data_IF_573962657969
#
_entry.id   IF_573962657969
#
_cell.length_a   1.000
_cell.length_b   1.000
_cell.length_c   1.000
_cell.angle_alpha   90.00
_cell.angle_beta   90.00
_cell.angle_gamma   90.00
#
_symmetry.space_group_name_H-M   'P 1'
#
loop_
_entity.id
_entity.type
_entity.pdbx_description
1 polymer ?
#
# COMPACT_ATOMS: atom_id res chain seq x y z
N UNK A 1 -4.44 -10.96 11.48
CA UNK A 1 -3.66 -9.98 11.02
C UNK A 1 -4.50 -9.06 11.46
N UNK A 2 -4.34 -7.73 12.45
CA UNK A 2 -5.07 -7.19 12.32
C UNK A 2 -4.26 -5.84 13.82
N UNK A 3 -4.64 -4.16 13.29
CA UNK A 3 -4.18 -3.48 14.12
C UNK A 3 -5.03 -2.63 14.98
N UNK A 4 -5.01 -2.71 15.77
CA UNK A 4 -6.20 -1.62 16.93
C UNK A 4 -6.03 -0.08 17.04
N UNK A 5 -6.65 0.67 16.79
CA UNK A 5 -6.60 2.26 16.95
C UNK A 5 -6.93 2.72 17.80
N UNK A 6 -6.81 2.95 18.96
CA UNK A 6 -7.46 3.99 20.02
C UNK A 6 -7.51 5.58 19.80
N UNK A 7 -8.82 6.13 19.41
CA UNK A 7 -9.29 7.32 19.58
C UNK A 7 -9.24 7.89 20.30
N UNK A 8 -8.84 9.61 20.01
CA UNK A 8 -8.71 10.16 20.94
C UNK A 8 -8.88 12.12 20.43
N UNK A 9 -8.84 12.59 21.11
CA UNK A 9 -9.09 13.79 20.95
C UNK A 9 -7.87 15.00 20.71
N UNK A 10 -7.58 15.29 18.99
CA UNK A 10 -6.41 15.87 18.71
C UNK A 10 -5.95 17.73 19.62
N UNK A 11 -7.47 17.91 20.42
CA UNK A 11 -7.13 19.34 21.02
C UNK A 11 -6.87 19.03 22.46
N UNK A 12 -6.85 17.88 23.45
CA UNK A 12 -7.12 17.47 24.37
C UNK A 12 -5.77 16.55 24.72
N UNK A 13 -5.24 16.19 23.41
CA UNK A 13 -4.37 14.52 23.63
C UNK A 13 -5.24 13.48 24.63
N UNK A 14 -6.51 13.78 24.96
CA UNK A 14 -7.06 12.34 25.49
C UNK A 14 -7.52 11.43 24.78
N UNK A 15 -8.04 10.13 25.28
CA UNK A 15 -8.93 9.21 24.72
C UNK A 15 -9.94 9.43 24.52
N UNK A 16 -11.04 9.02 23.53
CA UNK A 16 -12.22 9.04 23.37
C UNK A 16 -12.88 8.29 24.01
N UNK A 17 -14.05 8.63 25.30
CA UNK A 17 -14.42 7.56 25.96
C UNK A 17 -15.80 7.25 25.62
N UNK A 18 -16.52 6.32 25.33
CA UNK A 18 -17.97 5.69 25.40
C UNK A 18 -17.94 4.79 26.28
N UNK A 19 -19.48 4.74 26.85
CA UNK A 19 -19.27 4.01 27.75
C UNK A 19 -18.90 3.63 29.30
N UNK A 20 -17.80 4.33 29.74
CA UNK A 20 -16.38 4.20 30.38
C UNK A 20 -15.33 3.69 30.26
N UNK A 21 -15.12 3.28 28.42
CA UNK A 21 -14.64 2.93 28.02
C UNK A 21 -13.72 3.82 26.75
N UNK A 22 -12.18 3.49 26.36
CA UNK A 22 -11.52 3.97 25.56
C UNK A 22 -12.41 3.12 24.23
N UNK A 23 -12.80 4.19 22.90
CA UNK A 23 -12.97 3.44 21.87
C UNK A 23 -11.61 3.18 20.95
N UNK A 24 -11.95 1.94 20.83
CA UNK A 24 -11.06 1.49 20.16
C UNK A 24 -11.91 0.69 18.67
N UNK A 25 -10.85 0.91 17.50
CA UNK A 25 -11.27 0.30 16.18
C UNK A 25 -10.09 -0.66 15.94
N UNK A 26 -10.96 -2.13 15.18
CA UNK A 26 -9.81 -3.01 14.80
C UNK A 26 -9.95 -2.79 13.40
N UNK A 27 -9.28 -3.00 12.64
CA UNK A 27 -8.95 -2.95 11.32
C UNK A 27 -8.11 -4.71 11.06
N UNK A 28 -8.96 -5.50 9.95
CA UNK A 28 -8.35 -6.77 9.77
C UNK A 28 -7.82 -6.48 8.28
N UNK A 29 -6.62 -7.39 8.27
CA UNK A 29 -5.79 -7.58 6.56
C UNK A 29 -5.96 -6.43 6.16
N UNK A 30 -5.18 -5.10 6.91
CA UNK A 30 -4.37 -4.26 6.33
C UNK A 30 -3.08 -4.02 6.33
N UNK A 31 -2.71 -2.86 5.46
CA UNK A 31 -1.47 -2.41 4.32
C UNK A 31 -0.37 -2.18 6.14
N UNK A 32 -1.04 -1.23 7.01
CA UNK A 32 -0.02 -0.59 7.74
C UNK A 32 0.48 -1.85 8.96
N UNK A 33 -0.73 -3.14 8.90
CA UNK A 33 -0.28 -4.43 9.62
C UNK A 33 1.29 -4.85 9.60
N UNK A 34 0.94 -4.70 7.37
CA UNK A 34 2.31 -5.50 6.75
C UNK A 34 3.45 -4.98 7.24
N UNK A 35 3.59 -3.24 7.35
CA UNK A 35 4.62 -2.62 7.24
C UNK A 35 5.07 -2.38 8.56
N UNK A 36 4.03 -2.23 9.85
CA UNK A 36 4.67 -1.48 10.72
C UNK A 36 3.79 -2.24 11.94
N UNK A 37 4.40 -4.00 11.94
CA UNK A 37 3.72 -4.76 12.59
C UNK A 37 3.69 -4.68 14.21
N UNK A 38 4.78 -3.88 14.45
CA UNK A 38 5.40 -3.61 16.17
C UNK A 38 4.68 -1.90 16.20
N UNK A 39 4.07 -1.07 15.66
CA UNK A 39 3.55 0.18 15.51
C UNK A 39 2.66 0.00 16.56
N UNK A 40 2.47 0.98 17.66
CA UNK A 40 1.09 1.74 18.29
C UNK A 40 0.25 2.61 17.04
N UNK A 41 -1.12 2.02 17.06
CA UNK A 41 -1.73 3.11 16.08
C UNK A 41 -2.71 3.85 16.96
N UNK A 42 -2.94 5.19 16.50
CA UNK A 42 -4.20 5.77 17.27
C UNK A 42 -4.79 6.91 15.70
N UNK A 43 -5.80 7.09 16.45
CA UNK A 43 -6.76 8.00 15.10
C UNK A 43 -7.17 8.95 15.92
N UNK A 44 -6.64 10.22 15.69
CA UNK A 44 -6.96 11.48 16.01
C UNK A 44 -8.12 12.38 15.45
N UNK A 45 -9.27 12.65 16.37
CA UNK A 45 -10.26 13.35 15.67
C UNK A 45 -10.46 14.99 15.78
N UNK A 46 -10.17 15.49 14.47
CA UNK A 46 -9.82 16.69 14.07
C UNK A 46 -11.26 17.27 13.19
N UNK A 47 -11.60 18.74 14.52
CA UNK A 47 -12.51 19.47 14.55
C UNK A 47 -12.44 20.56 13.38
N UNK A 48 -13.09 20.60 12.42
CA UNK A 48 -12.98 21.47 11.30
C UNK A 48 -13.57 22.81 11.68
N UNK A 49 -12.59 23.88 11.39
CA UNK A 49 -12.03 24.88 11.81
C UNK A 49 -12.00 25.16 13.46
N UNK A 50 -11.40 24.32 14.17
CA UNK A 50 -10.85 24.32 15.25
C UNK A 50 -9.37 23.91 15.50
N UNK A 51 -9.79 22.67 14.87
CA UNK A 51 -7.97 21.96 15.32
C UNK A 51 -7.29 22.99 14.10
N UNK A 52 -5.88 23.14 15.12
CA UNK A 52 -4.70 23.60 14.42
C UNK A 52 -3.92 22.60 13.94
N UNK A 53 -2.70 23.36 13.25
CA UNK A 53 -1.26 22.36 13.13
C UNK A 53 -0.82 22.26 14.85
N UNK A 54 -0.78 22.86 15.46
CA UNK A 54 0.00 23.29 16.63
C UNK A 54 -0.87 21.64 17.50
N UNK A 55 -1.91 21.71 17.28
CA UNK A 55 -2.85 20.54 18.05
C UNK A 55 -2.20 19.38 17.43
N UNK A 56 -1.88 18.95 16.42
CA UNK A 56 -1.30 17.97 15.90
C UNK A 56 0.28 17.56 15.97
N UNK A 57 0.84 18.63 16.21
CA UNK A 57 2.54 18.12 16.45
C UNK A 57 2.84 18.21 17.55
N UNK A 58 1.98 18.82 18.96
CA UNK A 58 1.88 18.20 20.50
C UNK A 58 2.41 16.89 20.67
N UNK A 59 1.92 16.14 19.97
CA UNK A 59 2.05 14.75 20.03
C UNK A 59 3.65 13.97 20.39
N UNK A 60 4.29 14.77 19.69
CA UNK A 60 5.70 14.36 19.12
C UNK A 60 6.92 14.20 20.62
N UNK A 61 6.16 14.76 22.13
CA UNK A 61 6.22 14.80 22.94
C UNK A 61 5.86 13.48 23.62
N UNK A 62 5.31 12.63 23.28
CA UNK A 62 4.80 10.92 23.72
C UNK A 62 5.15 10.12 22.83
N UNK A 63 6.14 10.60 21.26
CA UNK A 63 7.03 9.41 20.99
C UNK A 63 5.87 9.43 19.48
N UNK A 64 4.54 10.47 19.28
CA UNK A 64 3.43 10.10 18.44
C UNK A 64 3.53 11.05 17.55
N UNK A 65 4.27 10.30 15.75
CA UNK A 65 3.73 11.74 14.86
C UNK A 65 2.33 11.23 13.87
N UNK A 66 2.00 12.42 13.48
CA UNK A 66 0.87 12.54 12.26
C UNK A 66 1.68 11.55 11.45
N UNK A 67 1.38 10.50 10.70
CA UNK A 67 2.04 9.49 9.52
C UNK A 67 1.13 9.84 8.34
N UNK A 68 -0.30 9.60 8.56
CA UNK A 68 -1.39 9.32 7.57
C UNK A 68 -2.33 10.17 7.91
N UNK A 69 -3.16 10.10 6.77
CA UNK A 69 -4.45 10.89 7.24
C UNK A 69 -5.35 10.34 5.66
N UNK A 70 -6.77 10.04 5.98
CA UNK A 70 -8.21 9.99 4.87
C UNK A 70 -9.43 10.39 5.27
N UNK A 71 -9.71 11.58 4.51
CA UNK A 71 -10.62 12.14 4.84
C UNK A 71 -10.82 13.10 6.03
N UNK A 72 -11.44 13.11 6.95
CA UNK A 72 -11.60 13.24 8.83
C UNK A 72 -11.04 12.76 9.54
N UNK A 73 -9.77 11.59 9.00
CA UNK A 73 -8.92 10.56 9.67
C UNK A 73 -7.45 10.67 9.60
N UNK A 74 -7.39 11.12 10.77
CA UNK A 74 -6.10 11.34 10.90
C UNK A 74 -5.37 10.06 11.92
N UNK A 75 -3.95 9.31 11.02
CA UNK A 75 -3.31 8.01 11.90
C UNK A 75 -2.38 8.53 12.40
N UNK A 76 -2.09 8.69 13.56
CA UNK A 76 -1.01 8.63 14.56
C UNK A 76 -0.36 7.59 14.64
N UNK A 77 1.58 7.40 14.94
CA UNK A 77 2.49 6.58 14.54
C UNK A 77 3.32 6.66 15.71
N UNK A 78 4.05 5.63 16.77
CA UNK A 78 5.19 5.46 17.23
C UNK A 78 6.20 5.11 16.08
N UNK A 79 5.93 5.11 15.00
CA UNK A 79 7.11 4.79 14.09
C UNK A 79 6.98 5.65 12.85
N UNK A 80 7.73 6.36 11.84
CA UNK A 80 8.08 7.18 11.10
C UNK A 80 7.77 6.17 9.66
N UNK A 81 6.63 5.85 9.36
CA UNK A 81 6.31 4.81 8.39
C UNK A 81 6.08 5.82 7.00
N UNK A 82 5.80 6.87 7.23
CA UNK A 82 5.53 7.27 5.75
C UNK A 82 6.52 7.75 5.09
N UNK A 83 7.42 8.34 5.90
CA UNK A 83 8.77 8.42 5.18
C UNK A 83 9.42 7.36 4.16
N UNK A 84 9.02 5.69 4.84
CA UNK A 84 9.63 4.91 4.12
C UNK A 84 8.92 4.94 3.28
N UNK A 85 7.64 5.44 3.05
CA UNK A 85 6.76 4.63 1.45
C UNK A 85 6.94 6.27 0.38
N UNK A 86 6.83 7.07 0.64
CA UNK A 86 7.11 8.29 0.43
C UNK A 86 7.60 9.61 0.52
N UNK A 87 8.08 10.35 -0.36
CA UNK A 87 9.10 11.58 -0.39
C UNK A 87 8.66 12.16 -0.20
N UNK A 88 7.16 12.64 -0.14
CA UNK A 88 6.73 13.83 0.40
C UNK A 88 5.29 13.54 1.39
N UNK A 89 5.61 14.51 1.96
CA UNK A 89 4.45 14.66 3.28
C UNK A 89 2.91 14.31 2.57
N UNK A 90 2.21 15.37 1.46
CA UNK A 90 1.20 15.25 1.29
C UNK A 90 0.74 13.90 0.25
N UNK A 91 1.67 13.50 -0.06
CA UNK A 91 1.45 11.82 -0.42
C UNK A 91 0.85 10.84 1.22
N UNK A 92 1.45 10.63 2.25
CA UNK A 92 0.60 10.33 3.62
C UNK A 92 -0.83 10.49 3.87
N UNK A 93 -1.16 12.18 2.94
CA UNK A 93 -2.71 12.63 3.11
C UNK A 93 -3.50 11.94 1.82
N UNK A 94 -3.18 11.60 0.77
CA UNK A 94 -3.70 11.87 -0.49
C UNK A 94 -3.72 10.36 -0.83
N UNK A 95 -2.95 9.17 0.00
CA UNK A 95 -2.75 7.83 -0.17
C UNK A 95 -2.77 6.50 1.05
N UNK A 96 -3.28 7.72 2.19
CA UNK A 96 -3.13 7.12 3.57
C UNK A 96 -4.58 6.27 3.70
N UNK A 97 -5.29 6.39 3.37
CA UNK A 97 -6.67 5.71 2.96
C UNK A 97 -6.37 4.12 2.59
N UNK A 98 -5.31 4.11 1.70
CA UNK A 98 -5.03 2.55 1.18
C UNK A 98 -4.14 1.63 2.13
N UNK A 99 -3.64 2.32 3.28
CA UNK A 99 -3.11 1.56 4.48
C UNK A 99 -3.76 1.03 5.09
N UNK A 100 -5.30 1.90 5.75
CA UNK A 100 -5.90 1.65 6.66
C UNK A 100 -7.18 0.51 6.12
N UNK A 101 -7.54 0.66 4.89
CA UNK A 101 -8.53 -0.41 4.36
C UNK A 101 -8.31 -1.57 4.58
N UNK A 102 -9.38 -2.00 5.35
CA UNK A 102 -9.51 -3.33 5.76
C UNK A 102 -9.85 -4.23 4.32
N UNK A 103 -9.73 -5.47 3.64
CA UNK A 103 -9.13 -6.42 3.32
C UNK A 103 -10.00 -7.80 3.28
N UNK A 104 -10.55 -8.49 2.34
CA UNK A 104 -11.02 -9.66 2.83
C UNK A 104 -10.11 -10.52 3.37
N UNK A 105 -8.99 -10.67 2.60
CA UNK A 105 -8.25 -11.26 3.09
C UNK A 105 -6.60 -10.58 3.02
N UNK A 106 -5.69 -11.39 3.49
CA UNK A 106 -3.99 -10.53 3.28
C UNK A 106 -3.41 -11.85 2.99
N UNK A 107 -2.47 -12.03 2.02
CA UNK A 107 -1.53 -12.86 1.85
C UNK A 107 -0.50 -12.40 1.27
N UNK A 108 0.93 -12.87 1.89
CA UNK A 108 2.21 -12.61 1.51
C UNK A 108 2.73 -13.23 0.81
N UNK A 109 3.68 -12.94 -0.05
CA UNK A 109 4.21 -14.43 -1.62
C UNK A 109 5.94 -13.00 -1.00
N UNK A 110 6.47 -14.58 -1.89
CA UNK A 110 8.05 -13.79 -2.08
C UNK A 110 8.27 -14.52 -3.28
N UNK A 111 9.24 -13.76 -4.14
CA UNK A 111 9.91 -14.50 -5.80
C UNK A 111 8.94 -13.91 -6.74
N UNK A 112 8.24 -13.54 -6.59
CA UNK A 112 6.82 -12.93 -7.76
C UNK A 112 7.67 -12.01 -8.67
N UNK A 113 7.62 -12.63 -9.97
CA UNK A 113 7.72 -12.00 -11.48
C UNK A 113 7.12 -11.13 -11.73
N UNK A 114 7.40 -9.67 -11.15
CA UNK A 114 6.66 -8.61 -11.56
C UNK A 114 6.75 -8.01 -12.93
N UNK A 115 5.84 -7.68 -14.12
CA UNK A 115 6.07 -7.00 -15.57
C UNK A 115 5.32 -5.80 -14.94
N UNK A 116 6.27 -4.44 -14.91
CA UNK A 116 5.59 -3.14 -14.41
C UNK A 116 5.59 -2.72 -16.07
N UNK A 117 4.35 -1.94 -16.46
CA UNK A 117 4.32 -1.03 -17.78
C UNK A 117 4.31 0.08 -17.51
N UNK A 118 4.10 1.26 -18.16
CA UNK A 118 4.22 2.85 -17.99
C UNK A 118 2.95 3.08 -18.38
N UNK A 119 2.12 3.43 -17.77
CA UNK A 119 0.61 3.59 -18.59
C UNK A 119 0.42 4.84 -19.53
N UNK A 120 1.60 5.07 -19.82
CA UNK A 120 0.98 6.60 -20.67
C UNK A 120 1.73 6.21 -22.06
N UNK A 121 2.97 5.21 -22.05
CA UNK A 121 3.83 4.97 -22.78
C UNK A 121 3.64 3.50 -23.14
N UNK A 122 3.56 2.47 -22.81
CA UNK A 122 3.54 1.10 -22.77
C UNK A 122 5.05 0.74 -22.89
N UNK A 123 5.55 1.29 -22.30
CA UNK A 123 7.44 1.07 -21.96
C UNK A 123 7.48 -0.15 -20.61
N UNK A 124 8.05 -0.78 -20.88
CA UNK A 124 7.61 -2.32 -20.23
C UNK A 124 9.80 -3.12 -19.43
N UNK A 125 10.23 -2.10 -20.28
CA UNK A 125 11.98 -2.54 -19.93
C UNK A 125 12.35 -3.54 -21.42
N UNK A 126 11.43 -3.71 -22.65
CA UNK A 126 11.85 -4.14 -23.74
C UNK A 126 11.23 -5.41 -23.81
N UNK A 127 10.99 -6.38 -22.66
CA UNK A 127 9.98 -7.97 -22.56
C UNK A 127 8.95 -8.01 -23.94
N UNK A 128 8.48 -6.60 -24.26
CA UNK A 128 7.78 -7.02 -25.49
C UNK A 128 7.23 -5.10 -26.24
N UNK A 129 6.39 -5.50 -27.59
CA UNK A 129 6.20 -4.21 -27.94
C UNK A 129 5.12 -3.07 -27.03
N UNK A 130 5.53 -2.10 -26.89
CA UNK A 130 4.61 -0.77 -26.19
C UNK A 130 3.37 -1.30 -26.83
N UNK A 131 2.99 -1.40 -27.55
CA UNK A 131 1.48 -1.43 -28.10
C UNK A 131 0.61 -2.59 -27.72
N UNK A 132 1.80 -3.84 -27.46
CA UNK A 132 0.98 -4.84 -26.49
C UNK A 132 1.04 -4.85 -25.13
N UNK A 133 2.57 -4.32 -24.39
CA UNK A 133 2.49 -4.13 -23.33
C UNK A 133 1.26 -2.96 -22.39
N UNK A 134 0.60 -1.69 -23.37
CA UNK A 134 -0.30 -1.05 -22.89
C UNK A 134 -1.39 -1.83 -22.66
N UNK A 135 -1.78 -2.36 -23.59
CA UNK A 135 -3.17 -3.62 -23.90
C UNK A 135 -3.44 -4.45 -22.75
N UNK A 136 -2.20 -4.55 -21.70
CA UNK A 136 -2.62 -5.71 -20.46
C UNK A 136 -2.90 -4.66 -19.40
N UNK A 137 -2.61 -3.45 -19.44
CA UNK A 137 -2.94 -2.35 -18.10
C UNK A 137 -4.08 -2.08 -18.57
N UNK A 138 -4.27 -0.69 -17.34
CA UNK A 138 -5.26 0.61 -17.75
C UNK A 138 -5.33 1.05 -16.13
N UNK A 139 -5.89 2.36 -16.24
CA UNK A 139 -6.06 3.13 -14.83
C UNK A 139 -6.24 2.12 -14.00
N UNK A 140 -5.80 2.15 -13.05
CA UNK A 140 -5.51 0.99 -11.57
C UNK A 140 -6.11 -0.63 -12.05
N UNK A 141 -5.68 -0.77 -13.36
CA UNK A 141 -6.08 -2.37 -13.99
C UNK A 141 -4.75 -2.95 -14.09
N UNK A 142 -4.11 -4.26 -13.67
CA UNK A 142 -3.28 -5.01 -14.40
C UNK A 142 -3.68 -6.23 -13.84
N UNK A 143 -3.17 -7.05 -14.71
CA UNK A 143 -3.15 -8.90 -14.40
C UNK A 143 -2.19 -9.53 -13.61
N UNK A 144 -2.88 -10.87 -13.31
CA UNK A 144 -2.14 -12.00 -12.17
C UNK A 144 -2.27 -13.18 -12.81
N UNK A 145 -1.29 -13.54 -13.03
CA UNK A 145 -1.07 -15.19 -13.28
C UNK A 145 -2.43 -16.08 -12.73
N UNK A 146 -3.03 -17.34 -13.38
CA UNK A 146 -4.12 -17.69 -13.58
C UNK A 146 -3.60 -18.73 -11.94
N UNK A 147 -2.75 -19.01 -11.71
CA UNK A 147 -2.41 -20.00 -10.79
C UNK A 147 -2.10 -18.77 -9.72
N UNK A 148 -1.39 -18.26 -9.56
CA UNK A 148 -0.97 -17.24 -8.06
C UNK A 148 -2.46 -16.59 -7.73
N UNK A 149 -3.44 -16.75 -8.94
CA UNK A 149 -4.65 -16.11 -8.60
C UNK A 149 -5.62 -17.18 -7.72
N UNK A 150 -5.28 -18.48 -8.35
CA UNK A 150 -6.00 -19.81 -7.56
C UNK A 150 -5.42 -19.82 -6.43
N UNK A 151 -4.33 -19.70 -6.29
CA UNK A 151 -3.49 -19.77 -4.40
C UNK A 151 -4.10 -18.83 -3.80
N UNK A 152 -4.68 -17.98 -4.32
CA UNK A 152 -5.31 -17.09 -3.05
C UNK A 152 -6.54 -16.77 -2.63
N UNK A 153 -7.21 -18.41 -3.75
CA UNK A 153 -8.19 -18.89 -2.77
C UNK A 153 -9.51 -17.85 -3.57
N UNK A 154 -8.97 -16.97 -4.49
CA UNK A 154 -9.82 -16.26 -5.65
C UNK A 154 -11.11 -17.71 -6.36
N UNK A 155 -11.93 -16.96 -6.83
CA UNK A 155 -13.17 -17.62 -7.40
C UNK A 155 -12.21 -17.31 -8.82
N UNK A 156 -12.44 -18.54 -9.88
CA UNK A 156 -11.81 -18.60 -10.95
C UNK A 156 -12.37 -17.58 -12.08
N UNK A 157 -11.19 -17.21 -12.65
CA UNK A 157 -11.85 -16.13 -13.81
C UNK A 157 -12.52 -14.44 -13.30
N UNK A 158 -12.53 -14.58 -11.51
CA UNK A 158 -12.96 -13.18 -11.31
C UNK A 158 -12.04 -12.39 -11.04
N UNK A 159 -11.94 -10.90 -12.10
CA UNK A 159 -11.32 -10.05 -11.35
C UNK A 159 -11.43 -9.54 -9.75
N UNK A 160 -10.49 -9.06 -8.74
CA UNK A 160 -10.65 -8.57 -7.82
C UNK A 160 -10.06 -6.97 -7.47
N UNK A 161 -10.49 -6.44 -6.60
CA UNK A 161 -9.58 -5.37 -6.04
C UNK A 161 -8.54 -5.61 -4.99
N UNK A 162 -7.60 -5.06 -5.11
CA UNK A 162 -6.44 -5.15 -4.26
C UNK A 162 -5.59 -3.94 -3.56
N UNK A 163 -5.52 -4.03 -2.29
CA UNK A 163 -4.47 -3.05 -2.34
C UNK A 163 -2.92 -4.18 -1.57
N UNK A 164 -2.08 -3.43 -2.46
CA UNK A 164 -0.48 -4.48 -2.01
C UNK A 164 0.20 -3.61 -1.52
N UNK A 165 1.64 -4.46 -1.38
CA UNK A 165 3.11 -3.58 -0.36
C UNK A 165 3.82 -4.37 -1.01
N UNK A 166 5.31 -3.60 -1.56
CA UNK A 166 6.60 -4.15 -1.41
C UNK A 166 6.97 -3.54 -0.94
N UNK A 167 8.24 -4.47 0.21
CA UNK A 167 9.39 -3.98 0.93
C UNK A 167 10.10 -4.38 0.27
N UNK A 168 10.55 -5.27 -0.70
CA UNK A 168 11.89 -5.36 -1.65
C UNK A 168 11.43 -6.07 -2.75
N UNK A 169 12.49 -5.61 -3.68
CA UNK A 169 12.87 -5.99 -5.12
C UNK A 169 13.95 -6.22 -5.48
N UNK A 170 14.57 -6.68 -6.32
CA UNK A 170 15.23 -7.02 -7.41
C UNK A 170 14.78 -6.10 -8.68
N UNK A 171 15.30 -5.58 -9.39
CA UNK A 171 15.30 -4.83 -11.09
C UNK A 171 15.95 -5.64 -11.36
N UNK A 172 15.62 -6.13 -13.21
CA UNK A 172 15.95 -6.29 -13.72
C UNK A 172 15.59 -7.86 -14.62
N UNK A 173 15.58 -8.25 -16.23
CA UNK A 173 15.33 -9.51 -16.34
C UNK A 173 16.26 -10.33 -15.93
N UNK A 174 17.19 -10.21 -15.66
CA UNK A 174 18.43 -11.32 -15.08
C UNK A 174 18.38 -11.53 -13.50
N UNK A 175 17.58 -12.43 -13.44
CA UNK A 175 17.56 -12.81 -11.75
C UNK A 175 18.59 -13.36 -11.02
N UNK A 176 19.57 -13.91 -12.20
CA UNK A 176 21.01 -14.87 -11.88
C UNK A 176 22.27 -13.41 -11.79
N UNK A 177 21.93 -12.31 -11.70
CA UNK A 177 22.99 -11.15 -11.97
C UNK A 177 23.38 -10.92 -10.18
N UNK A 178 24.00 -12.00 -9.55
CA UNK A 178 24.54 -11.95 -8.48
C UNK A 178 25.08 -10.33 -7.58
N UNK A 179 25.23 -9.29 -8.16
CA UNK A 179 25.57 -7.88 -8.38
C UNK A 179 24.44 -7.39 -8.62
N UNK A 180 22.87 -7.70 -8.68
CA UNK A 180 21.76 -7.14 -8.87
C UNK A 180 21.32 -6.80 -7.15
N UNK A 181 22.03 -4.89 -6.75
CA UNK A 181 21.14 -4.64 -5.77
C UNK A 181 19.89 -4.96 -5.39
N UNK A 182 20.08 -5.37 -4.22
CA UNK A 182 18.29 -5.30 -3.36
C UNK A 182 17.67 -3.99 -3.13
N UNK A 183 16.56 -3.64 -3.91
CA UNK A 183 15.92 -2.41 -3.54
C UNK A 183 14.94 -2.54 -2.15
N UNK A 184 15.14 -1.66 -1.18
CA UNK A 184 14.41 -1.95 -0.10
C UNK A 184 13.69 -0.51 -0.08
N UNK A 185 13.49 0.29 -0.93
CA UNK A 185 12.29 1.34 -1.05
C UNK A 185 10.64 0.86 -1.08
N UNK A 186 9.93 0.92 -0.08
CA UNK A 186 8.81 0.08 0.23
C UNK A 186 7.83 1.56 -0.69
N UNK A 187 7.25 0.02 -1.19
CA UNK A 187 6.54 0.74 -2.31
C UNK A 187 4.90 0.32 -1.65
N UNK A 188 3.71 1.00 -2.39
CA UNK A 188 2.71 0.69 -1.65
C UNK A 188 1.39 0.99 -3.31
N UNK A 189 0.64 0.35 -3.53
CA UNK A 189 -0.07 -0.18 -4.55
C UNK A 189 -1.57 -0.54 -4.27
N UNK A 190 -2.57 0.19 -5.33
CA UNK A 190 -3.71 0.25 -5.50
C UNK A 190 -4.42 -0.45 -6.67
N UNK A 191 -5.11 -1.17 -7.23
CA UNK A 191 -6.23 -1.46 -8.27
C UNK A 191 -6.17 -2.53 -8.02
N UNK A 192 -7.36 -3.33 -9.28
CA UNK A 192 -8.17 -4.23 -9.97
C UNK A 192 -6.62 -5.27 -10.10
N UNK A 193 -6.67 -6.32 -10.35
CA UNK A 193 -5.83 -7.92 -10.75
C UNK A 193 -7.13 -8.65 -11.67
N UNK A 194 -7.06 -8.71 -13.05
CA UNK A 194 -7.71 -9.64 -13.68
C UNK A 194 -7.04 -11.01 -14.35
N UNK A 195 -7.42 -12.08 -13.84
CA UNK A 195 -6.62 -13.22 -14.06
C UNK A 195 -6.53 -13.68 -15.53
N UNK A 196 -5.15 -13.86 -15.70
CA UNK A 196 -5.03 -14.13 -17.33
C UNK A 196 -3.75 -15.62 -17.48
N UNK A 197 -3.72 -16.03 -18.00
CA UNK A 197 -2.55 -16.99 -18.35
C UNK A 197 -1.19 -16.07 -18.60
N UNK A 198 -0.30 -15.84 -18.14
CA UNK A 198 0.62 -15.00 -18.14
C UNK A 198 1.77 -15.74 -18.41
N UNK A 199 2.40 -16.94 -18.68
CA UNK A 199 3.03 -18.16 -19.10
C UNK A 199 3.59 -18.08 -20.10
N UNK A 200 3.23 -17.14 -21.50
CA UNK A 200 3.66 -17.10 -22.28
C UNK A 200 4.14 -15.69 -22.89
N UNK A 201 4.21 -14.87 -21.62
CA UNK A 201 4.50 -13.33 -21.57
C UNK A 201 6.01 -13.58 -20.92
N UNK A 202 7.11 -13.15 -22.28
CA UNK A 202 8.37 -13.35 -21.71
C UNK A 202 8.94 -14.69 -21.35
N UNK A 203 9.33 -14.78 -20.00
CA UNK A 203 9.86 -16.00 -19.26
C UNK A 203 8.86 -15.81 -18.42
N UNK A 204 7.90 -15.91 -18.77
CA UNK A 204 6.31 -16.05 -17.51
C UNK A 204 6.81 -15.31 -16.01
N UNK A 205 5.35 -14.49 -15.94
CA UNK A 205 5.23 -13.26 -15.23
C UNK A 205 3.78 -13.50 -14.37
N UNK A 206 4.16 -13.61 -12.86
CA UNK A 206 3.31 -13.60 -11.89
C UNK A 206 2.08 -12.71 -11.84
N UNK A 207 2.50 -11.13 -12.09
CA UNK A 207 2.00 -10.03 -11.97
C UNK A 207 2.14 -9.06 -13.31
N UNK A 208 1.23 -8.46 -13.93
CA UNK A 208 1.35 -7.45 -14.61
C UNK A 208 0.62 -5.85 -14.31
N UNK A 209 2.05 -4.96 -13.76
CA UNK A 209 0.77 -4.20 -13.22
C UNK A 209 1.60 -2.44 -13.83
N UNK A 210 0.64 -1.74 -13.67
CA UNK A 210 0.65 -0.11 -14.34
C UNK A 210 1.62 0.82 -13.19
N UNK A 211 2.03 1.67 -13.68
CA UNK A 211 2.98 2.38 -13.21
C UNK A 211 1.64 3.62 -12.88
N UNK A 212 -0.06 3.62 -12.76
CA UNK A 212 -0.49 3.99 -11.99
C UNK A 212 -1.15 3.37 -10.90
N UNK A 213 -0.94 2.04 -11.13
CA UNK A 213 -1.21 1.20 -9.75
C UNK A 213 -0.40 1.25 -8.27
N UNK A 214 0.82 1.97 -8.98
CA UNK A 214 1.90 2.36 -7.66
C UNK A 214 1.87 3.46 -7.25
N UNK A 215 1.34 3.81 -5.97
CA UNK A 215 1.29 5.07 -5.20
C UNK A 215 2.12 5.69 -4.30
N UNK A 216 2.55 6.65 -4.29
CA UNK A 216 3.96 7.04 -3.61
C UNK A 216 5.16 7.34 -4.60
N UNK A 217 6.30 7.36 -4.06
CA UNK A 217 7.48 7.36 -4.26
C UNK A 217 7.90 7.07 -6.02
N UNK A 218 8.27 7.66 -7.01
CA UNK A 218 7.92 7.42 -8.44
C UNK A 218 9.26 6.80 -8.63
N UNK A 219 10.50 6.23 -7.61
CA UNK A 219 12.10 6.07 -7.98
C UNK A 219 12.37 5.32 -6.95
N UNK A 220 13.07 4.24 -7.99
CA UNK A 220 13.66 3.02 -6.70
C UNK A 220 13.78 1.72 -7.73
#
# INVERSE_FOLDING_TARGET
MAIYLEHFCTKTGKPIIANGEPIIEKIEYCLAEYFAPNATFKLGVVYQGLTTEDDLKQFTSQGLSLEFAADRRFYFMDEGLREKLFDQAHFGAAYGSNLFTPCKSFSERENLRVLVVDANTGENGGVMPNSDAIALVGDGDGKIDVRLHTSLGNQEATPFQTRFGIKERYAGLDVDDENQPLIKTWQLGKGTFAPRDLSEIGNGYDLIISTDQLKGRSVG
#
